data_IF_629381467832
#
_entry.id   IF_629381467832
#
_cell.length_a   1.000
_cell.length_b   1.000
_cell.length_c   1.000
_cell.angle_alpha   90.00
_cell.angle_beta   90.00
_cell.angle_gamma   90.00
#
_symmetry.space_group_name_H-M   'P 1'
#
loop_
_entity.id
_entity.type
_entity.pdbx_description
1 polymer ?
#
# COMPACT_ATOMS: atom_id res chain seq x y z
N UNK A 1 -7.29 -11.44 17.59
CA UNK A 1 -6.43 -10.86 16.50
C UNK A 1 -7.12 -9.76 16.61
N UNK A 2 -6.21 -8.86 16.16
CA UNK A 2 -6.70 -7.04 16.60
C UNK A 2 -6.98 -6.79 15.74
N UNK A 3 -8.44 -6.12 15.68
CA UNK A 3 -9.29 -5.04 14.60
C UNK A 3 -8.96 -3.69 14.93
N UNK A 4 -8.36 -2.57 14.22
CA UNK A 4 -8.43 -1.62 13.98
C UNK A 4 -9.02 -0.65 13.16
N UNK A 5 -10.37 0.08 12.94
CA UNK A 5 -10.94 0.92 12.12
C UNK A 5 -10.52 2.72 12.06
N UNK A 6 -10.15 3.03 11.24
CA UNK A 6 -9.33 4.39 10.75
C UNK A 6 -9.85 5.22 9.99
N UNK A 7 -10.46 6.59 11.13
CA UNK A 7 -11.05 7.05 10.25
C UNK A 7 -9.92 7.82 9.50
N UNK A 8 -10.60 8.76 8.59
CA UNK A 8 -8.98 10.14 7.86
C UNK A 8 -8.61 10.75 8.96
N UNK A 9 -8.96 11.33 9.97
CA UNK A 9 -8.46 12.24 11.06
C UNK A 9 -7.67 11.52 11.49
N UNK A 10 -7.72 9.73 12.25
CA UNK A 10 -6.68 9.13 12.90
C UNK A 10 -5.92 8.49 11.92
N UNK A 11 -6.24 8.04 10.41
CA UNK A 11 -4.74 8.15 9.64
C UNK A 11 -4.20 8.86 9.35
N UNK A 12 -4.51 10.06 9.51
CA UNK A 12 -3.12 11.69 9.18
C UNK A 12 -2.28 11.71 10.77
N UNK A 13 -2.76 10.84 11.67
CA UNK A 13 -1.89 11.16 12.73
C UNK A 13 -1.03 9.98 13.00
N UNK A 14 -1.50 8.09 12.63
CA UNK A 14 -0.91 7.35 12.30
C UNK A 14 0.29 7.62 11.40
N UNK A 15 -0.08 8.44 10.16
CA UNK A 15 0.93 8.75 8.71
C UNK A 15 2.01 9.38 9.57
N UNK A 16 1.30 10.51 10.45
CA UNK A 16 2.65 11.51 11.16
C UNK A 16 3.83 10.36 11.70
N UNK A 17 3.14 9.55 12.45
CA UNK A 17 4.02 8.73 13.46
C UNK A 17 4.34 7.42 12.55
N UNK A 18 4.33 7.49 11.59
CA UNK A 18 5.04 6.63 10.59
C UNK A 18 6.30 7.48 10.24
N UNK A 19 5.89 8.87 9.41
CA UNK A 19 7.05 9.35 9.51
C UNK A 19 7.79 9.96 9.78
N UNK A 20 7.92 9.86 11.77
CA UNK A 20 9.26 10.03 12.55
C UNK A 20 9.31 9.62 12.94
N UNK A 21 8.74 7.80 12.85
CA UNK A 21 9.89 6.43 12.74
C UNK A 21 10.77 6.54 11.63
N UNK A 22 10.30 6.60 10.24
CA UNK A 22 11.32 6.76 9.26
C UNK A 22 12.12 7.88 9.84
N UNK A 23 12.12 9.16 9.57
CA UNK A 23 12.90 10.26 9.86
C UNK A 23 13.99 10.11 11.17
N UNK A 24 13.55 9.51 12.61
CA UNK A 24 14.13 9.03 13.81
C UNK A 24 15.64 8.13 13.15
N UNK A 25 15.18 7.43 12.17
CA UNK A 25 15.91 6.15 11.38
C UNK A 25 16.90 7.17 10.40
N UNK A 26 16.86 7.93 10.51
CA UNK A 26 17.96 8.78 9.24
C UNK A 26 17.64 8.79 8.06
N UNK A 27 16.38 7.51 7.71
CA UNK A 27 16.38 7.21 5.93
C UNK A 27 15.46 8.98 5.46
N UNK A 28 16.19 9.65 4.33
CA UNK A 28 15.52 10.84 4.11
C UNK A 28 15.57 10.42 2.64
N UNK A 29 14.03 9.70 2.24
CA UNK A 29 13.56 9.88 0.90
C UNK A 29 13.73 10.93 -0.52
N UNK A 30 14.20 10.60 -1.20
CA UNK A 30 14.44 11.42 -2.45
C UNK A 30 13.06 11.48 -3.43
N UNK A 31 11.80 9.97 -3.21
CA UNK A 31 10.93 10.64 -3.50
C UNK A 31 9.92 9.21 -3.06
N UNK A 32 8.67 9.07 -3.06
CA UNK A 32 7.99 8.00 -2.44
C UNK A 32 7.12 7.43 -3.47
N UNK A 33 6.73 6.58 -3.47
CA UNK A 33 6.14 5.43 -4.07
C UNK A 33 5.08 4.30 -3.61
N UNK A 34 4.05 5.01 -3.66
CA UNK A 34 2.64 4.75 -3.20
C UNK A 34 2.16 3.57 -3.54
N UNK A 35 1.74 2.44 -3.35
CA UNK A 35 1.05 1.28 -3.83
C UNK A 35 -0.50 1.93 -4.57
N UNK A 36 -0.78 1.57 -5.45
CA UNK A 36 -2.95 2.32 -5.42
C UNK A 36 -3.46 1.59 -5.25
N UNK A 37 -4.56 1.51 -4.55
CA UNK A 37 -5.51 2.52 -3.88
C UNK A 37 -4.71 2.89 -2.43
N UNK A 38 -4.24 1.96 -1.76
CA UNK A 38 -4.28 1.81 -0.08
C UNK A 38 -3.46 2.85 0.13
N UNK A 39 -1.92 2.77 -0.32
CA UNK A 39 -1.67 3.72 -0.10
C UNK A 39 -0.85 5.16 -0.43
N UNK A 40 -2.62 5.76 -1.35
CA UNK A 40 -2.21 6.88 -1.59
C UNK A 40 -2.32 8.03 -0.71
N UNK A 41 -3.65 7.89 0.48
CA UNK A 41 -3.08 9.10 1.72
C UNK A 41 -2.07 8.92 2.47
N UNK A 42 -1.81 7.92 2.68
CA UNK A 42 -0.18 7.50 3.23
C UNK A 42 0.97 7.93 2.70
N UNK A 43 1.42 7.59 0.96
CA UNK A 43 2.05 8.42 0.39
C UNK A 43 2.00 10.31 0.25
N UNK A 44 0.98 10.85 0.14
CA UNK A 44 0.85 11.57 0.26
C UNK A 44 1.14 12.88 1.57
N UNK A 45 0.69 11.91 2.68
CA UNK A 45 0.90 12.81 4.33
C UNK A 45 2.25 12.64 4.33
N UNK A 46 2.80 11.72 4.00
CA UNK A 46 4.44 11.24 4.28
C UNK A 46 5.03 11.94 3.07
N UNK A 47 4.62 12.71 1.50
CA UNK A 47 5.37 13.45 0.91
C UNK A 47 5.35 14.81 1.53
N UNK A 48 4.35 15.24 1.85
CA UNK A 48 4.21 16.69 2.39
C UNK A 48 4.93 16.43 4.00
N UNK A 49 5.35 15.58 4.54
CA UNK A 49 6.62 15.71 6.06
C UNK A 49 8.09 15.37 5.14
N UNK A 50 8.50 15.13 4.37
CA UNK A 50 9.51 15.45 3.89
C UNK A 50 9.57 15.85 2.42
N UNK A 51 8.80 16.60 2.04
CA UNK A 51 8.74 17.75 0.63
C UNK A 51 8.83 16.94 -0.53
N UNK A 52 8.90 15.91 -0.36
CA UNK A 52 9.38 14.99 -1.67
C UNK A 52 7.86 14.48 -2.87
N UNK A 53 8.25 14.33 -4.05
CA UNK A 53 7.33 13.77 -4.71
C UNK A 53 6.71 12.60 -4.49
N UNK A 54 5.42 12.00 -4.44
CA UNK A 54 4.58 10.82 -4.39
C UNK A 54 3.99 10.40 -5.86
N UNK A 55 4.26 9.43 -6.00
CA UNK A 55 4.05 8.98 -7.62
C UNK A 55 3.30 7.34 -7.43
N UNK A 56 2.39 7.13 -7.46
CA UNK A 56 0.96 6.17 -7.69
C UNK A 56 1.74 5.16 -8.86
N UNK A 57 1.32 4.09 -7.96
CA UNK A 57 2.28 2.24 -9.10
C UNK A 57 1.23 1.59 -8.65
N UNK A 58 0.55 0.90 -9.92
CA UNK A 58 -0.30 -0.61 -10.00
C UNK A 58 0.38 -1.48 -9.59
N UNK A 59 0.26 -2.54 -8.78
CA UNK A 59 0.50 -3.76 -8.40
C UNK A 59 -0.93 -4.91 -8.89
N UNK A 60 -1.16 -5.18 -10.03
CA UNK A 60 -2.56 -5.88 -10.19
C UNK A 60 -2.13 -7.25 -10.43
N UNK A 61 -2.47 -8.21 -9.72
CA UNK A 61 -2.39 -9.22 -10.08
C UNK A 61 -3.12 -10.19 -11.18
N UNK A 62 -1.60 -10.25 -11.87
CA UNK A 62 -2.06 -11.28 -13.37
C UNK A 62 -3.53 -12.41 -13.06
N UNK A 63 -4.33 -12.20 -13.92
CA UNK A 63 -5.41 -13.72 -14.06
C UNK A 63 -6.97 -13.40 -13.04
N UNK A 64 -7.32 -12.21 -11.98
CA UNK A 64 -8.48 -11.58 -11.61
C UNK A 64 -9.81 -12.23 -12.67
N UNK A 65 -10.28 -12.71 -13.21
CA UNK A 65 -11.01 -12.61 -13.83
C UNK A 65 -12.42 -13.54 -13.34
N UNK A 66 -12.09 -13.98 -12.43
CA UNK A 66 -13.05 -14.92 -11.43
C UNK A 66 -13.63 -14.28 -10.43
N UNK A 67 -12.69 -12.90 -9.55
CA UNK A 67 -13.16 -12.55 -8.63
C UNK A 67 -14.27 -11.27 -8.63
N UNK A 68 -14.42 -11.02 -10.25
CA UNK A 68 -15.12 -10.05 -11.30
C UNK A 68 -16.60 -10.50 -11.20
N UNK A 69 -16.51 -11.83 -11.28
CA UNK A 69 -18.10 -12.83 -11.39
C UNK A 69 -18.30 -12.74 -9.87
N UNK A 70 -17.53 -12.52 -8.90
CA UNK A 70 -18.44 -12.98 -7.48
C UNK A 70 -18.58 -11.47 -6.60
N UNK A 71 -18.08 -10.43 -7.37
CA UNK A 71 -18.08 -9.40 -6.60
C UNK A 71 -19.69 -8.58 -6.18
N UNK A 72 -20.58 -8.94 -6.88
CA UNK A 72 -21.85 -8.73 -7.20
C UNK A 72 -22.64 -9.16 -5.61
N UNK A 73 -22.56 -10.08 -5.39
CA UNK A 73 -22.44 -11.27 -4.04
C UNK A 73 -21.99 -10.66 -2.86
N UNK A 74 -20.86 -10.66 -2.63
CA UNK A 74 -20.23 -9.68 -1.93
C UNK A 74 -20.55 -8.33 -1.03
N UNK A 75 -21.09 -7.43 -2.23
CA UNK A 75 -21.47 -6.13 -1.83
C UNK A 75 -22.57 -6.27 -0.79
N UNK A 76 -23.63 -7.39 -0.38
CA UNK A 76 -24.95 -7.39 0.37
C UNK A 76 -24.70 -8.36 1.46
N UNK A 77 -23.94 -8.56 1.76
CA UNK A 77 -23.46 -9.84 2.95
C UNK A 77 -23.46 -8.47 4.13
N UNK A 78 -23.86 -8.70 5.20
CA UNK A 78 -23.68 -8.48 6.54
C UNK A 78 -22.34 -8.43 6.73
N UNK A 79 -22.10 -6.94 8.06
CA UNK A 79 -20.62 -7.01 8.17
C UNK A 79 -19.60 -7.81 8.89
N UNK A 80 -20.35 -9.00 9.42
CA UNK A 80 -19.94 -10.18 10.39
C UNK A 80 -19.49 -11.24 9.75
N UNK A 81 -20.03 -10.92 8.97
CA UNK A 81 -20.25 -12.32 7.61
C UNK A 81 -18.49 -12.05 6.88
N UNK A 82 -18.48 -10.53 6.55
CA UNK A 82 -17.62 -9.94 5.57
C UNK A 82 -16.32 -10.23 6.43
N UNK A 83 -16.42 -9.64 7.85
CA UNK A 83 -15.31 -10.21 8.52
C UNK A 83 -14.97 -11.38 9.26
N UNK A 84 -15.76 -12.46 9.04
CA UNK A 84 -15.29 -13.60 8.92
C UNK A 84 -14.97 -14.53 8.20
N UNK A 85 -15.49 -14.20 6.58
CA UNK A 85 -14.39 -14.80 5.61
C UNK A 85 -13.21 -13.51 5.41
N UNK A 86 -12.71 -12.46 5.90
CA UNK A 86 -11.52 -12.34 5.92
C UNK A 86 -10.39 -13.00 6.78
N UNK A 87 -10.93 -13.58 7.93
CA UNK A 87 -10.37 -14.33 9.02
C UNK A 87 -10.29 -15.78 8.04
N UNK A 88 -11.17 -16.32 7.59
CA UNK A 88 -10.80 -17.52 6.76
C UNK A 88 -10.04 -17.32 5.77
N UNK A 89 -10.10 -16.29 5.22
CA UNK A 89 -9.39 -15.92 3.41
C UNK A 89 -7.54 -15.44 4.44
N UNK A 90 -7.68 -15.15 5.33
CA UNK A 90 -6.13 -14.99 6.38
C UNK A 90 -5.79 -16.69 6.24
N UNK A 91 -6.26 -17.38 7.15
CA UNK A 91 -5.89 -18.74 7.61
C UNK A 91 -5.86 -19.91 6.16
N UNK A 92 -6.91 -19.71 5.29
CA UNK A 92 -6.80 -20.58 4.00
C UNK A 92 -5.59 -19.96 3.28
N UNK A 93 -4.65 -21.32 3.35
CA UNK A 93 -3.66 -21.39 2.40
C UNK A 93 -4.07 -21.93 1.13
N UNK A 94 -4.98 -21.44 0.53
CA UNK A 94 -6.18 -21.99 -0.43
C UNK A 94 -5.84 -21.10 -1.58
N UNK A 95 -4.17 -20.26 -1.57
CA UNK A 95 -4.03 -19.46 -2.67
C UNK A 95 -2.72 -19.91 -3.63
N UNK A 96 -3.27 -20.59 -4.56
CA UNK A 96 -2.69 -20.79 -5.91
C UNK A 96 -2.47 -19.64 -6.83
N UNK A 97 -2.45 -18.57 -5.72
CA UNK A 97 -2.28 -17.01 -5.93
C UNK A 97 -1.49 -17.01 -7.20
N UNK A 98 -1.22 -16.53 -8.45
CA UNK A 98 -0.93 -15.99 -9.19
C UNK A 98 0.35 -15.62 -8.92
N UNK A 99 1.71 -15.53 -8.59
CA UNK A 99 2.52 -14.89 -7.78
C UNK A 99 2.85 -13.93 -8.67
N UNK A 100 2.95 -13.35 -10.12
CA UNK A 100 2.64 -12.28 -10.87
C UNK A 100 1.92 -11.17 -11.00
N UNK A 101 2.96 -10.09 -10.98
CA UNK A 101 2.24 -8.61 -11.08
C UNK A 101 2.23 -8.09 -12.29
N UNK A 102 1.18 -7.14 -12.44
CA UNK A 102 1.88 -6.01 -13.72
C UNK A 102 1.59 -4.72 -13.02
N UNK A 103 2.81 -4.48 -12.74
CA UNK A 103 3.53 -3.10 -12.33
C UNK A 103 3.33 -2.22 -12.95
N UNK A 104 2.89 -1.19 -12.95
CA UNK A 104 2.86 0.57 -13.98
C UNK A 104 2.70 1.44 -13.12
N UNK A 105 3.35 2.50 -13.47
CA UNK A 105 3.16 4.05 -12.98
C UNK A 105 1.71 4.79 -13.14
N UNK A 106 0.97 4.87 -12.26
CA UNK A 106 -0.06 6.02 -12.81
C UNK A 106 -0.44 6.91 -13.72
N UNK A 107 0.58 7.83 -13.55
CA UNK A 107 0.74 8.94 -14.66
C UNK A 107 2.52 8.27 -14.94
N UNK A 108 2.78 9.41 -16.25
CA UNK A 108 3.95 9.56 -16.50
C UNK A 108 5.21 10.52 -15.60
N UNK A 109 6.07 9.81 -15.75
CA UNK A 109 7.15 10.33 -15.11
C UNK A 109 8.22 10.79 -15.62
N UNK A 110 8.76 11.78 -15.64
CA UNK A 110 9.90 12.97 -16.12
C UNK A 110 10.79 12.04 -16.39
N UNK A 111 11.57 12.14 -17.93
CA UNK A 111 13.04 10.78 -17.99
C UNK A 111 14.06 11.18 -16.81
N UNK A 112 14.06 12.74 -16.50
CA UNK A 112 14.86 13.00 -15.75
C UNK A 112 15.25 12.72 -13.78
N UNK A 113 13.66 12.48 -13.31
CA UNK A 113 13.53 11.72 -11.92
C UNK A 113 14.48 10.62 -11.77
N UNK A 114 13.88 9.69 -13.18
CA UNK A 114 14.78 8.41 -13.05
C UNK A 114 16.35 8.63 -13.05
N UNK A 115 16.70 9.55 -13.21
CA UNK A 115 18.39 9.58 -13.35
C UNK A 115 18.86 10.00 -11.93
N UNK A 116 18.01 11.22 -11.36
CA UNK A 116 18.09 11.84 -10.01
C UNK A 116 17.62 11.62 -8.54
N UNK A 117 16.97 10.39 -8.40
CA UNK A 117 16.75 9.96 -7.40
C UNK A 117 17.79 8.42 -7.45
N UNK A 118 18.43 8.23 -5.84
CA UNK A 118 18.70 7.39 -4.79
C UNK A 118 18.31 7.03 -3.82
N UNK A 119 17.44 7.40 -3.48
CA UNK A 119 16.31 6.40 -2.25
C UNK A 119 15.08 6.55 -2.65
N UNK A 120 14.62 5.60 -2.78
CA UNK A 120 13.12 5.45 -2.92
C UNK A 120 12.71 4.35 -1.86
N UNK A 121 11.08 5.37 -0.95
CA UNK A 121 10.19 4.80 0.01
C UNK A 121 8.93 4.02 -0.53
N UNK A 122 9.15 2.96 -0.62
CA UNK A 122 7.84 2.08 -1.07
C UNK A 122 6.97 2.11 0.12
N UNK A 123 5.12 2.68 -0.23
CA UNK A 123 4.28 3.07 0.59
C UNK A 123 2.93 2.12 0.72
N UNK A 124 2.76 1.36 1.56
CA UNK A 124 1.50 1.11 1.10
C UNK A 124 0.22 0.49 2.84
N UNK A 125 -0.73 0.49 2.49
CA UNK A 125 -1.77 0.31 3.87
C UNK A 125 -1.43 -1.01 4.89
N UNK A 126 -1.53 -2.15 3.55
CA UNK A 126 -1.08 -3.10 4.68
C UNK A 126 0.11 -3.75 3.56
N UNK A 127 0.80 -4.98 3.79
CA UNK A 127 1.58 -5.75 3.42
C UNK A 127 1.30 -7.29 3.91
N UNK A 128 0.47 -7.64 3.06
CA UNK A 128 0.06 -9.11 3.63
C UNK A 128 0.62 -11.01 3.58
N UNK A 129 1.23 -10.21 2.08
CA UNK A 129 1.66 -11.83 1.24
C UNK A 129 3.69 -11.23 0.73
N UNK A 130 3.57 -9.70 0.75
CA UNK A 130 4.77 -8.87 0.09
C UNK A 130 4.89 -9.26 -0.79
N UNK A 131 3.74 -10.19 -2.47
CA UNK A 131 4.54 -9.82 -3.84
C UNK A 131 4.26 -9.10 -4.92
N UNK A 132 3.04 -7.78 -3.65
CA UNK A 132 3.24 -6.43 -4.08
C UNK A 132 4.10 -5.69 -4.29
N UNK A 133 5.05 -5.84 -3.22
CA UNK A 133 6.24 -4.75 -2.90
C UNK A 133 7.48 -5.65 -3.54
N UNK A 134 7.47 -6.99 -3.75
CA UNK A 134 8.43 -7.51 -4.30
C UNK A 134 8.45 -7.33 -5.83
N UNK A 135 7.65 -6.95 -6.79
CA UNK A 135 7.43 -6.64 -7.95
C UNK A 135 7.41 -5.45 -7.85
N UNK A 136 7.03 -4.40 -7.24
CA UNK A 136 7.21 -2.81 -7.25
C UNK A 136 8.81 -2.64 -7.08
N UNK A 137 9.05 -3.23 -5.94
CA UNK A 137 10.89 -3.10 -5.62
C UNK A 137 11.49 -3.50 -6.88
N UNK A 138 11.37 -4.30 -7.88
CA UNK A 138 11.73 -5.04 -8.45
C UNK A 138 12.08 -3.77 -9.80
N UNK A 139 10.49 -3.16 -10.27
CA UNK A 139 10.50 -2.70 -11.51
C UNK A 139 11.30 -1.11 -10.66
N UNK A 140 11.11 -0.57 -10.09
CA UNK A 140 12.11 0.53 -9.71
C UNK A 140 13.36 0.30 -9.62
N UNK A 141 13.98 -0.83 -9.21
CA UNK A 141 15.30 -1.34 -10.08
C UNK A 141 15.86 -1.26 -10.88
N UNK A 142 14.73 -1.94 -12.00
CA UNK A 142 14.92 -1.78 -13.37
C UNK A 142 14.89 -0.39 -13.44
N UNK A 143 14.42 0.79 -13.79
CA UNK A 143 13.98 1.74 -13.75
C UNK A 143 14.96 3.01 -13.06
N UNK A 144 15.17 3.65 -12.13
CA UNK A 144 15.84 4.34 -11.61
C UNK A 144 17.71 3.80 -11.87
N UNK A 145 18.20 3.94 -12.32
CA UNK A 145 19.35 3.63 -12.45
C UNK A 145 20.53 4.26 -11.69
N UNK A 146 20.18 5.07 -10.87
CA UNK A 146 21.07 5.21 -9.61
C UNK A 146 20.53 4.99 -8.17
N UNK A 147 19.75 4.46 -8.39
CA UNK A 147 18.80 3.93 -7.08
C UNK A 147 20.14 3.05 -5.94
N UNK A 148 20.40 3.51 -4.69
CA UNK A 148 21.19 2.93 -3.70
C UNK A 148 20.05 2.19 -2.60
N UNK A 149 18.99 2.94 -2.06
CA UNK A 149 18.04 2.31 -0.92
C UNK A 149 16.62 2.59 -1.59
N UNK A 150 16.70 1.59 -1.06
CA UNK A 150 14.59 1.16 -1.40
C UNK A 150 14.37 0.45 -0.08
N UNK A 151 13.64 1.51 0.97
CA UNK A 151 13.32 0.75 2.24
C UNK A 151 11.04 0.75 1.55
N UNK A 152 10.71 -0.05 2.44
CA UNK A 152 9.49 -0.20 2.78
C UNK A 152 8.67 0.23 4.11
N UNK A 153 7.55 1.28 3.80
CA UNK A 153 6.43 1.46 4.69
C UNK A 153 5.17 0.93 4.51
N UNK A 154 4.75 0.76 5.81
CA UNK A 154 3.20 0.36 5.95
C UNK A 154 2.79 0.85 6.94
N UNK A 155 0.95 0.78 7.24
CA UNK A 155 0.73 0.58 8.39
C UNK A 155 0.63 -0.24 9.30
N UNK A 156 0.53 -1.48 8.13
CA UNK A 156 0.44 -3.24 9.09
C UNK A 156 1.46 -4.25 8.45
N UNK A 157 1.46 -4.76 8.94
CA UNK A 157 2.65 -6.07 8.12
C UNK A 157 2.49 -7.69 8.88
N UNK A 158 2.03 -8.02 7.91
CA UNK A 158 1.86 -9.64 8.37
C UNK A 158 3.29 -10.68 8.05
N UNK A 159 3.53 -11.03 9.59
CA UNK A 159 4.41 -11.54 9.89
C UNK A 159 4.87 -12.86 8.65
N UNK A 160 3.95 -13.46 7.99
CA UNK A 160 4.44 -14.11 6.90
C UNK A 160 4.72 -13.44 5.65
N UNK A 161 4.83 -12.17 5.40
CA UNK A 161 5.75 -11.27 4.57
C UNK A 161 6.98 -11.27 4.07
N UNK A 162 7.05 -11.60 5.15
CA UNK A 162 8.95 -11.42 5.64
C UNK A 162 9.82 -12.39 5.08
N UNK A 163 9.21 -13.55 4.62
CA UNK A 163 9.50 -14.47 3.66
C UNK A 163 9.66 -14.11 2.48
N UNK A 164 9.30 -13.11 1.96
CA UNK A 164 9.04 -12.33 0.58
C UNK A 164 9.73 -11.22 0.52
N UNK A 165 9.67 -10.12 1.37
CA UNK A 165 10.19 -8.76 1.27
C UNK A 165 10.21 -8.36 2.91
N UNK A 166 11.51 -7.94 3.53
CA UNK A 166 11.20 -7.12 4.35
C UNK A 166 10.36 -5.48 4.14
N UNK A 167 10.15 -5.19 5.54
CA UNK A 167 8.86 -3.84 5.83
C UNK A 167 9.82 -3.30 6.39
N UNK A 168 10.30 -2.75 6.79
CA UNK A 168 11.50 -1.31 7.11
C UNK A 168 10.90 -1.10 8.11
N UNK A 169 9.43 -0.05 7.97
CA UNK A 169 8.85 0.86 8.87
C UNK A 169 7.62 0.48 8.71
N UNK A 170 6.86 -0.01 10.19
CA UNK A 170 5.06 -0.43 10.31
C UNK A 170 5.38 0.10 11.72
N UNK A 171 3.76 0.20 11.68
CA UNK A 171 3.05 0.38 12.98
C UNK A 171 2.31 -0.46 13.61
N UNK A 172 1.93 -1.14 12.99
CA UNK A 172 1.13 -2.69 13.63
C UNK A 172 1.94 -3.60 13.27
N UNK A 173 1.36 -4.94 13.85
CA UNK A 173 2.05 -6.34 12.78
C UNK A 173 0.77 -7.20 13.34
N UNK A 174 0.42 -8.19 12.29
CA UNK A 174 -0.70 -9.41 12.56
C UNK A 174 -1.95 -8.65 12.91
N UNK A 175 -2.16 -7.32 12.63
CA UNK A 175 -3.62 -6.84 13.16
C UNK A 175 -4.54 -6.53 11.58
N UNK A 176 -5.46 -6.96 12.33
CA UNK A 176 -6.72 -6.22 11.09
C UNK A 176 -7.13 -4.69 11.15
N UNK A 177 -6.90 -3.85 9.79
CA UNK A 177 -6.80 -2.53 10.02
C UNK A 177 -7.91 -2.61 8.91
N UNK A 178 -8.77 -1.65 9.15
CA UNK A 178 -10.03 -1.28 8.08
C UNK A 178 -9.40 0.29 7.77
N UNK A 179 -9.29 0.43 6.51
CA UNK A 179 -8.41 2.03 6.42
C UNK A 179 -9.47 3.07 5.89
N UNK A 180 -9.44 4.30 6.19
CA UNK A 180 -10.58 4.87 4.63
C UNK A 180 -10.71 4.33 2.79
N UNK A 181 -9.33 4.10 2.91
CA UNK A 181 -9.18 3.24 1.45
C UNK A 181 -10.00 2.12 1.06
N UNK A 182 -10.39 1.18 2.39
CA UNK A 182 -11.44 0.25 2.13
C UNK A 182 -12.64 0.17 1.76
N UNK A 183 -12.97 -0.38 1.19
CA UNK A 183 -14.52 -0.71 0.48
C UNK A 183 -15.69 -0.60 1.60
N UNK A 184 -15.08 -1.14 2.94
CA UNK A 184 -16.02 -1.63 3.90
C UNK A 184 -15.92 -0.66 4.98
N UNK A 185 -15.31 0.05 4.94
CA UNK A 185 -14.85 1.76 5.90
C UNK A 185 -16.53 2.12 5.55
N UNK A 186 -16.52 3.28 6.68
CA UNK A 186 -17.53 4.42 6.54
C UNK A 186 -17.39 5.42 5.78
N UNK A 187 -16.25 5.59 5.89
CA UNK A 187 -15.29 6.87 4.68
C UNK A 187 -15.41 6.60 3.47
N UNK A 188 -15.04 5.54 3.11
CA UNK A 188 -15.04 5.16 1.56
C UNK A 188 -15.35 6.08 0.71
N UNK A 189 -16.46 6.61 0.55
CA UNK A 189 -16.75 7.37 -0.11
C UNK A 189 -16.39 8.60 -0.10
N UNK A 190 -16.18 9.44 1.11
CA UNK A 190 -15.13 10.76 1.42
C UNK A 190 -13.45 10.24 0.65
N UNK A 191 -13.23 9.18 0.93
CA UNK A 191 -12.15 8.94 0.23
C UNK A 191 -12.04 8.86 -1.39
N UNK A 192 -12.57 8.11 -1.95
CA UNK A 192 -12.84 8.22 -3.68
C UNK A 192 -13.39 9.68 -3.98
N UNK A 193 -13.70 10.61 -3.49
CA UNK A 193 -13.99 11.86 -3.61
C UNK A 193 -12.34 12.74 -3.75
N UNK A 194 -11.67 12.50 -2.34
CA UNK A 194 -10.48 12.65 -2.73
C UNK A 194 -9.13 12.77 -3.47
N UNK A 195 -9.56 10.82 -3.65
CA UNK A 195 -8.46 10.41 -4.41
C UNK A 195 -9.21 10.58 -6.42
N UNK A 196 -10.29 11.27 -6.11
CA UNK A 196 -10.59 11.30 -8.15
C UNK A 196 -10.21 12.70 -8.36
N UNK A 197 -10.25 13.87 -7.39
CA UNK A 197 -9.63 15.26 -7.67
C UNK A 197 -7.92 15.01 -7.68
N UNK A 198 -7.23 13.74 -7.25
CA UNK A 198 -6.02 13.89 -7.73
C UNK A 198 -5.83 13.63 -9.25
N UNK A 199 -6.82 13.05 -10.27
CA UNK A 199 -6.47 12.72 -11.38
C UNK A 199 -6.90 14.08 -12.48
N UNK A 200 -7.27 15.24 -11.83
CA UNK A 200 -7.28 16.36 -12.33
C UNK A 200 -5.37 17.09 -12.12
#
# INVERSE_FOLDING_TARGET
MKLEELSLKRLTIENLELAKIIDNDGFKPDIIVYIEKGGYIIGRDLSNYFSVIAIGIHANRKGNKIKKFLMPIAVHLPRFICNYLRKIELKSSIHTVSKERNVFFSKMIEANIFKSVSKILIVDDSVDTGYSIKFVRKKLEEMFVNVKDIRVAALNVWTKSFSVVNTDYYLWKDTIIVTPMSKDSKEYKIFLKLYDEKKE
#
